data_IF_872640983901
#
_entry.id   IF_872640983901
#
_cell.length_a   1.000
_cell.length_b   1.000
_cell.length_c   1.000
_cell.angle_alpha   90.00
_cell.angle_beta   90.00
_cell.angle_gamma   90.00
#
_symmetry.space_group_name_H-M   'P 1'
#
loop_
_entity.id
_entity.type
_entity.pdbx_description
1 polymer ?
#
# COMPACT_ATOMS: atom_id res chain seq x y z
N UNK A 1 16.89 -9.89 -4.84
CA UNK A 1 17.53 -9.11 -3.91
C UNK A 1 19.13 -9.55 -3.87
N UNK A 2 19.79 -9.71 -4.43
CA UNK A 2 21.25 -9.58 -5.27
C UNK A 2 21.19 -8.49 -5.97
N UNK A 3 20.25 -8.23 -7.05
CA UNK A 3 20.45 -7.13 -7.56
C UNK A 3 19.98 -5.63 -7.04
N UNK A 4 18.87 -5.38 -5.98
CA UNK A 4 18.18 -4.89 -5.35
C UNK A 4 19.55 -4.18 -4.59
N UNK A 5 20.45 -4.59 -3.68
CA UNK A 5 21.34 -4.68 -2.51
C UNK A 5 22.77 -4.28 -3.67
N UNK A 6 22.78 -4.57 -4.31
CA UNK A 6 23.83 -3.76 -5.70
C UNK A 6 23.65 -2.81 -6.20
N UNK A 7 22.29 -2.42 -6.51
CA UNK A 7 21.97 -1.16 -7.08
C UNK A 7 21.81 -0.15 -5.69
N UNK A 8 21.26 -0.33 -4.25
CA UNK A 8 21.81 0.22 -3.22
C UNK A 8 22.92 0.77 -2.66
N UNK A 9 24.30 -0.43 -3.38
CA UNK A 9 25.56 -0.18 -2.66
C UNK A 9 25.70 1.10 -3.93
N UNK A 10 25.70 0.59 -4.91
CA UNK A 10 26.36 1.85 -5.84
C UNK A 10 25.42 3.11 -5.90
N UNK A 11 24.26 3.46 -5.53
CA UNK A 11 23.52 5.03 -5.02
C UNK A 11 24.44 4.93 -3.73
N UNK A 12 24.22 4.30 -2.68
CA UNK A 12 25.64 4.62 -1.47
C UNK A 12 26.95 5.06 -1.63
N UNK A 13 27.87 4.67 -2.80
CA UNK A 13 28.64 4.88 -3.50
C UNK A 13 28.93 5.76 -3.88
N UNK A 14 27.76 6.48 -4.79
CA UNK A 14 27.96 7.61 -5.31
C UNK A 14 27.72 8.95 -4.15
N UNK A 15 27.02 8.49 -3.49
CA UNK A 15 26.78 9.38 -2.09
C UNK A 15 27.86 9.91 -1.41
N UNK A 16 29.21 8.89 -1.22
CA UNK A 16 30.12 8.92 -0.76
C UNK A 16 30.90 9.86 -1.53
N UNK A 17 30.96 9.76 -2.71
CA UNK A 17 32.43 10.27 -4.01
C UNK A 17 31.49 11.68 -4.39
N UNK A 18 30.15 12.40 -3.36
CA UNK A 18 29.85 13.56 -3.71
C UNK A 18 28.76 13.66 -5.18
N UNK A 19 28.84 12.68 -5.64
CA UNK A 19 28.36 12.54 -7.54
C UNK A 19 26.77 13.49 -7.34
N UNK A 20 26.21 13.66 -8.72
CA UNK A 20 25.13 14.47 -8.42
C UNK A 20 24.05 12.68 -8.25
N UNK A 21 23.41 12.64 -7.67
CA UNK A 21 22.24 11.68 -7.33
C UNK A 21 20.84 11.89 -8.00
N UNK A 22 20.82 11.08 -9.01
CA UNK A 22 19.49 11.42 -9.92
C UNK A 22 18.65 11.27 -8.73
N UNK A 23 17.14 12.36 -8.99
CA UNK A 23 15.60 12.11 -8.36
C UNK A 23 14.80 10.85 -8.46
N UNK A 24 15.36 10.26 -9.76
CA UNK A 24 14.70 8.58 -9.79
C UNK A 24 15.54 7.63 -8.24
N UNK A 25 17.01 7.93 -8.74
CA UNK A 25 17.13 6.98 -7.74
C UNK A 25 16.86 6.95 -6.46
N UNK A 26 16.60 8.02 -6.02
CA UNK A 26 16.54 8.59 -4.81
C UNK A 26 15.03 7.73 -4.18
N UNK A 27 13.66 8.47 -5.44
CA UNK A 27 12.65 7.78 -5.58
C UNK A 27 12.35 6.41 -5.31
N UNK A 28 13.66 5.32 -6.45
CA UNK A 28 13.05 4.03 -6.19
C UNK A 28 13.88 3.69 -4.76
N UNK A 29 15.26 3.86 -4.64
CA UNK A 29 15.91 3.74 -3.04
C UNK A 29 14.55 3.78 -1.77
N UNK A 30 13.79 4.81 -1.72
CA UNK A 30 12.96 4.98 -1.16
C UNK A 30 11.58 3.77 -1.03
N UNK A 31 11.45 3.42 -2.12
CA UNK A 31 10.43 2.27 -2.58
C UNK A 31 11.17 0.98 -2.47
N UNK A 32 12.15 0.58 -2.03
CA UNK A 32 12.77 -0.43 -1.97
C UNK A 32 13.52 -0.56 -0.90
N UNK A 33 13.70 0.04 0.14
CA UNK A 33 13.98 -0.03 1.32
C UNK A 33 12.92 -0.09 1.81
N UNK A 34 11.61 0.07 1.51
CA UNK A 34 10.35 0.80 2.41
C UNK A 34 9.52 -0.81 2.28
N UNK A 35 9.91 -1.41 0.73
CA UNK A 35 9.56 -2.77 0.16
C UNK A 35 10.21 -3.93 1.18
N UNK A 36 11.68 -3.63 1.12
CA UNK A 36 12.29 -4.36 1.96
C UNK A 36 12.17 -4.35 3.20
N UNK A 37 11.74 -3.60 3.83
CA UNK A 37 11.07 -3.77 5.54
C UNK A 37 9.96 -4.41 5.61
N UNK A 38 8.92 -4.23 4.29
CA UNK A 38 7.58 -4.65 4.42
C UNK A 38 7.85 -6.52 4.08
N UNK A 39 9.18 -6.85 3.73
CA UNK A 39 9.28 -8.05 3.01
C UNK A 39 10.26 -8.96 4.25
N UNK A 40 10.65 -8.16 5.36
CA UNK A 40 11.77 -8.44 6.43
C UNK A 40 10.28 -8.74 7.66
N UNK A 41 9.38 -7.50 8.06
CA UNK A 41 8.54 -7.53 8.69
C UNK A 41 7.45 -9.41 8.31
N UNK A 42 7.26 -9.16 6.78
CA UNK A 42 6.74 -10.57 6.32
C UNK A 42 7.87 -12.17 5.84
N UNK A 43 8.54 -12.09 6.68
CA UNK A 43 9.47 -13.03 6.49
C UNK A 43 9.28 -13.86 7.53
N UNK A 44 9.16 -12.92 8.72
CA UNK A 44 8.34 -13.49 10.31
C UNK A 44 6.87 -13.75 10.07
N UNK A 45 6.40 -13.81 9.05
CA UNK A 45 5.26 -14.34 9.07
C UNK A 45 5.13 -15.34 7.66
N UNK A 46 6.03 -16.68 7.53
CA UNK A 46 6.32 -17.61 6.93
C UNK A 46 5.47 -18.82 7.96
N UNK A 47 4.75 -18.86 8.93
CA UNK A 47 3.54 -19.47 9.42
C UNK A 47 2.76 -20.45 8.57
N UNK A 48 3.45 -22.02 7.99
CA UNK A 48 2.66 -22.75 7.48
C UNK A 48 1.27 -22.72 6.69
N UNK A 49 1.96 -22.88 5.22
CA UNK A 49 1.30 -23.47 4.46
C UNK A 49 1.78 -25.01 4.32
N UNK A 50 1.67 -25.70 5.39
CA UNK A 50 2.19 -27.26 4.80
C UNK A 50 0.97 -28.36 4.99
N UNK A 51 0.08 -27.85 5.14
CA UNK A 51 -1.40 -28.51 5.21
C UNK A 51 -2.07 -27.85 4.51
N UNK A 52 -2.36 -28.76 3.21
CA UNK A 52 -3.73 -28.74 2.39
C UNK A 52 -5.01 -29.05 3.02
N UNK A 53 -5.24 -27.97 3.23
CA UNK A 53 -7.22 -28.14 3.61
C UNK A 53 -7.44 -29.11 2.78
N UNK A 54 -8.68 -30.18 3.41
CA UNK A 54 -9.11 -31.38 2.66
C UNK A 54 -10.41 -30.56 2.00
N UNK A 55 -10.89 -30.10 1.03
CA UNK A 55 -12.41 -29.28 0.91
C UNK A 55 -13.00 -30.97 0.43
N UNK A 56 -13.78 -31.28 1.83
CA UNK A 56 -15.29 -32.20 1.70
C UNK A 56 -16.14 -31.93 0.48
N UNK A 57 -15.43 -32.97 -0.70
CA UNK A 57 -16.54 -32.74 -1.72
C UNK A 57 -17.69 -33.88 -1.01
N UNK A 58 -18.77 -32.86 -0.80
CA UNK A 58 -19.84 -33.80 -0.52
C UNK A 58 -20.40 -34.62 -1.94
N UNK A 59 -20.42 -36.20 -1.57
CA UNK A 59 -20.60 -37.14 -2.58
C UNK A 59 -21.96 -36.65 -3.08
N UNK A 60 -22.60 -36.29 -3.74
CA UNK A 60 -23.61 -36.13 -4.37
C UNK A 60 -24.22 -38.18 -4.66
N UNK A 61 -25.20 -38.08 -3.78
CA UNK A 61 -25.49 -39.41 -3.61
C UNK A 61 -26.17 -40.24 -4.96
N UNK A 62 -25.45 -40.83 -5.90
CA UNK A 62 -25.54 -41.65 -7.01
C UNK A 62 -26.48 -42.40 -6.27
N UNK A 63 -27.92 -42.27 -6.41
CA UNK A 63 -29.02 -43.39 -6.59
C UNK A 63 -28.87 -44.37 -7.53
N UNK A 64 -27.81 -45.55 -7.48
CA UNK A 64 -28.01 -46.80 -8.24
C UNK A 64 -29.01 -47.85 -7.68
N UNK A 65 -30.33 -47.49 -7.76
CA UNK A 65 -31.12 -48.84 -8.59
C UNK A 65 -30.76 -50.10 -7.92
N UNK A 66 -32.14 -50.36 -7.21
CA UNK A 66 -32.11 -51.93 -6.94
C UNK A 66 -32.29 -52.14 -5.33
N UNK A 67 -33.03 -52.84 -4.47
CA UNK A 67 -34.19 -53.91 -5.09
C UNK A 67 -35.23 -53.57 -3.94
N UNK A 68 -36.69 -53.66 -4.22
CA UNK A 68 -37.82 -54.26 -3.64
C UNK A 68 -38.32 -53.45 -2.02
N UNK A 69 -39.21 -52.70 -2.13
CA UNK A 69 -40.93 -53.43 -1.56
C UNK A 69 -42.01 -52.51 -1.16
N UNK A 70 -43.00 -52.83 -1.50
CA UNK A 70 -44.23 -52.30 -1.74
C UNK A 70 -44.41 -50.83 -0.51
N UNK A 71 -45.19 -50.04 -1.24
CA UNK A 71 -46.17 -49.88 -0.61
C UNK A 71 -46.65 -48.02 0.36
N UNK A 72 -47.58 -47.60 -0.19
CA UNK A 72 -48.47 -46.77 -0.09
C UNK A 72 -48.19 -44.97 -0.05
N UNK A 73 -48.88 -44.39 -0.72
CA UNK A 73 -48.08 -42.94 -0.48
C UNK A 73 -47.83 -42.18 0.43
N UNK A 74 -48.18 -40.83 0.11
CA UNK A 74 -48.27 -39.41 0.61
C UNK A 74 -47.31 -38.25 0.15
N UNK A 75 -47.55 -37.62 -0.82
CA UNK A 75 -47.23 -36.48 -1.18
C UNK A 75 -47.55 -34.91 -0.33
N UNK A 76 -46.98 -35.16 0.67
CA UNK A 76 -47.10 -34.16 1.76
C UNK A 76 -45.98 -33.66 2.29
N UNK A 77 -44.94 -34.52 2.42
CA UNK A 77 -43.15 -34.35 3.22
C UNK A 77 -42.34 -33.36 2.40
N UNK A 78 -42.43 -33.52 1.16
CA UNK A 78 -41.11 -32.36 0.59
C UNK A 78 -41.51 -31.11 0.78
N UNK A 79 -42.58 -30.32 1.10
CA UNK A 79 -42.62 -28.89 1.03
C UNK A 79 -41.70 -28.39 2.30
N UNK A 80 -42.04 -29.56 3.52
CA UNK A 80 -41.27 -28.93 5.11
C UNK A 80 -39.57 -28.92 5.22
N UNK A 81 -38.98 -29.23 4.25
CA UNK A 81 -37.83 -29.44 4.20
C UNK A 81 -37.00 -28.52 3.25
N UNK A 82 -37.39 -27.36 3.21
CA UNK A 82 -36.29 -26.77 2.44
C UNK A 82 -35.18 -26.83 3.59
N UNK A 83 -34.12 -26.05 3.65
CA UNK A 83 -33.35 -25.09 4.42
C UNK A 83 -33.88 -24.15 4.17
N UNK A 84 -34.18 -23.26 5.80
CA UNK A 84 -34.13 -21.58 5.38
C UNK A 84 -33.13 -21.43 5.26
N UNK A 85 -32.57 -20.80 4.20
CA UNK A 85 -30.89 -20.55 4.07
C UNK A 85 -30.78 -19.23 5.19
N UNK A 86 -30.08 -19.18 6.24
CA UNK A 86 -30.06 -18.61 7.49
C UNK A 86 -29.24 -17.21 6.26
N UNK A 87 -30.18 -15.69 6.72
CA UNK A 87 -29.76 -14.56 5.91
C UNK A 87 -28.27 -14.31 6.50
N UNK A 88 -28.19 -14.64 7.70
CA UNK A 88 -27.01 -14.06 8.57
C UNK A 88 -25.25 -14.05 7.57
N UNK A 89 -25.71 -15.24 6.93
CA UNK A 89 -24.38 -15.95 6.74
C UNK A 89 -23.17 -15.67 5.37
N UNK A 90 -23.66 -14.82 4.59
CA UNK A 90 -23.45 -14.47 3.36
C UNK A 90 -22.52 -13.24 3.85
N UNK A 91 -22.30 -12.42 4.86
CA UNK A 91 -21.55 -11.05 4.85
C UNK A 91 -19.93 -11.74 5.87
N UNK A 92 -19.70 -12.99 6.30
CA UNK A 92 -18.82 -13.37 7.33
C UNK A 92 -17.52 -13.73 6.59
N UNK A 93 -17.77 -13.88 5.43
CA UNK A 93 -16.22 -13.95 4.19
C UNK A 93 -15.35 -13.41 4.43
N UNK A 94 -15.70 -11.76 4.25
CA UNK A 94 -14.97 -10.91 4.45
C UNK A 94 -14.83 -10.23 6.17
N UNK A 95 -13.74 -10.40 6.92
CA UNK A 95 -13.78 -10.02 8.04
C UNK A 95 -14.41 -8.53 8.29
N UNK A 96 -16.08 -8.72 8.92
CA UNK A 96 -16.23 -7.42 9.79
C UNK A 96 -15.10 -7.13 10.73
N UNK A 97 -14.30 -5.84 10.46
CA UNK A 97 -13.80 -5.89 11.62
C UNK A 97 -14.23 -5.18 12.54
N UNK A 98 -14.23 -5.10 13.34
CA UNK A 98 -14.66 -4.16 14.85
C UNK A 98 -14.03 -2.94 14.88
N UNK A 99 -14.80 -1.46 14.97
CA UNK A 99 -15.01 -0.18 14.61
C UNK A 99 -13.43 0.63 15.17
N UNK A 100 -12.92 -0.40 16.12
CA UNK A 100 -11.64 -0.32 16.69
C UNK A 100 -10.91 -0.69 16.13
N UNK A 101 -10.35 -1.84 15.29
CA UNK A 101 -9.88 -2.41 14.53
C UNK A 101 -9.48 -1.73 13.68
N UNK A 102 -10.93 -0.66 12.82
CA UNK A 102 -10.70 -0.32 11.66
C UNK A 102 -9.33 1.54 11.65
N UNK A 103 -10.07 1.94 13.01
CA UNK A 103 -9.21 2.49 13.75
C UNK A 103 -7.65 3.20 13.34
N UNK A 104 -7.05 1.47 14.15
CA UNK A 104 -6.02 1.03 14.35
C UNK A 104 -5.42 0.97 12.70
N UNK A 105 -6.48 0.24 12.33
CA UNK A 105 -5.52 -0.38 10.63
C UNK A 105 -5.29 1.05 9.76
N UNK A 106 -6.52 2.02 10.24
CA UNK A 106 -6.65 3.27 9.52
C UNK A 106 -5.13 4.09 9.98
N UNK A 107 -4.68 4.59 11.43
CA UNK A 107 -3.53 4.52 12.11
C UNK A 107 -2.08 4.21 11.45
N UNK A 108 -2.00 2.81 11.20
CA UNK A 108 -0.64 2.39 10.64
C UNK A 108 -0.79 2.71 9.31
N UNK A 109 -2.14 2.38 8.62
CA UNK A 109 -2.02 3.06 7.16
C UNK A 109 -1.09 4.79 6.77
N UNK A 110 -1.92 5.47 7.43
CA UNK A 110 -1.58 6.98 8.07
C UNK A 110 -0.34 7.14 7.82
N UNK A 111 0.63 6.73 9.04
CA UNK A 111 1.96 6.43 9.65
C UNK A 111 2.55 5.88 8.69
N UNK A 112 2.42 4.72 8.05
CA UNK A 112 3.35 4.22 6.34
C UNK A 112 3.35 5.29 5.13
N UNK A 113 2.26 5.91 4.96
CA UNK A 113 2.09 6.74 4.13
C UNK A 113 2.70 8.13 4.38
N UNK A 114 2.48 8.48 5.68
CA UNK A 114 3.01 9.78 6.20
C UNK A 114 4.77 9.28 5.86
N UNK A 115 5.17 8.17 6.29
CA UNK A 115 6.41 7.90 6.01
C UNK A 115 7.25 7.98 4.76
N UNK A 116 6.41 7.27 3.99
CA UNK A 116 6.34 6.85 2.57
C UNK A 116 6.70 8.84 1.49
N UNK A 117 5.51 9.19 2.12
CA UNK A 117 5.93 11.30 1.86
C UNK A 117 7.08 12.13 2.27
N UNK A 118 7.39 11.56 3.63
CA UNK A 118 8.52 12.00 4.26
C UNK A 118 9.78 11.48 3.45
N UNK A 119 9.93 10.87 2.67
CA UNK A 119 10.91 10.43 2.15
C UNK A 119 11.54 11.07 0.80
N UNK A 120 10.40 11.80 0.01
CA UNK A 120 10.18 12.84 -0.60
C UNK A 120 11.16 14.55 -0.34
N UNK A 121 10.54 14.54 1.02
CA UNK A 121 11.46 15.74 1.59
C UNK A 121 12.88 15.72 1.59
N UNK A 122 13.52 14.16 1.76
CA UNK A 122 14.67 14.22 1.90
C UNK A 122 15.27 14.77 0.70
N UNK A 123 14.70 14.78 -0.76
CA UNK A 123 15.42 15.32 -1.70
C UNK A 123 15.23 16.77 -1.58
N UNK A 124 15.09 17.66 -0.32
CA UNK A 124 14.54 19.01 -0.09
C UNK A 124 15.98 19.51 -0.69
N UNK A 125 16.66 19.24 -0.54
CA UNK A 125 18.35 20.21 -0.85
C UNK A 125 19.02 19.82 -2.05
N UNK A 126 18.06 19.30 -3.10
CA UNK A 126 18.73 18.72 -4.53
C UNK A 126 18.45 20.10 -5.51
N UNK A 127 19.37 20.09 -6.54
CA UNK A 127 19.86 21.62 -7.14
C UNK A 127 19.23 21.34 -8.08
N UNK A 128 17.79 21.87 -7.83
CA UNK A 128 16.88 21.50 -9.57
C UNK A 128 17.52 23.17 -10.71
N UNK A 129 18.09 22.71 -11.75
CA UNK A 129 18.03 23.72 -12.67
C UNK A 129 17.26 24.91 -12.62
N UNK A 130 15.74 24.82 -12.40
CA UNK A 130 15.15 25.60 -12.25
C UNK A 130 14.36 25.56 -10.93
N UNK A 131 14.21 27.02 -10.35
CA UNK A 131 13.32 27.41 -8.93
C UNK A 131 11.79 27.06 -8.95
N UNK A 132 11.30 26.84 -10.17
CA UNK A 132 9.77 26.52 -9.99
C UNK A 132 9.69 25.00 -9.86
N UNK A 133 10.66 24.35 -10.41
CA UNK A 133 10.57 23.10 -10.93
C UNK A 133 10.53 22.65 -8.85
N UNK A 134 11.84 23.14 -8.26
CA UNK A 134 12.09 23.02 -6.93
C UNK A 134 10.62 23.40 -5.78
N UNK A 135 10.31 24.45 -6.01
CA UNK A 135 8.76 24.51 -5.41
C UNK A 135 8.10 23.79 -5.73
N UNK A 136 7.75 23.27 -7.04
CA UNK A 136 6.61 22.51 -7.13
C UNK A 136 6.65 21.13 -6.08
N UNK A 137 7.83 21.03 -6.67
CA UNK A 137 8.08 19.70 -5.71
C UNK A 137 8.59 19.75 -3.95
N UNK A 138 8.83 20.66 -3.60
CA UNK A 138 8.29 21.08 -2.38
C UNK A 138 7.03 21.06 -1.78
N UNK A 139 6.20 21.79 -2.35
CA UNK A 139 5.11 22.04 -2.12
C UNK A 139 4.40 20.63 -2.48
N UNK A 140 4.82 19.44 -2.90
CA UNK A 140 4.01 18.22 -3.32
C UNK A 140 4.44 17.63 -2.38
N UNK A 141 5.82 17.68 -2.17
CA UNK A 141 6.68 16.33 -1.13
C UNK A 141 5.52 17.02 0.64
N UNK A 142 5.83 17.95 0.72
CA UNK A 142 4.76 18.74 1.60
C UNK A 142 3.23 18.24 2.03
N UNK A 143 2.84 18.52 0.88
CA UNK A 143 1.10 17.87 0.51
C UNK A 143 0.79 17.12 0.88
N UNK A 144 1.74 15.41 0.17
CA UNK A 144 1.64 14.21 0.23
C UNK A 144 2.45 13.54 1.64
N UNK A 145 3.44 14.38 2.44
CA UNK A 145 3.68 14.33 3.64
C UNK A 145 2.43 14.37 4.62
N UNK A 146 2.04 15.83 4.68
CA UNK A 146 0.49 16.06 5.64
C UNK A 146 -0.51 15.43 5.37
N UNK A 147 -1.10 15.21 4.65
CA UNK A 147 -2.73 14.79 3.95
C UNK A 147 -3.06 13.76 4.57
N UNK A 148 -2.13 12.55 4.85
CA UNK A 148 -2.52 11.60 5.86
C UNK A 148 -2.95 11.65 7.59
N UNK A 149 -1.81 12.40 7.75
CA UNK A 149 -2.31 13.60 9.33
C UNK A 149 -3.28 14.33 9.08
N UNK A 150 -3.62 15.11 8.30
CA UNK A 150 -4.87 15.86 8.24
C UNK A 150 -6.13 14.75 8.10
N UNK A 151 -6.23 13.82 7.50
CA UNK A 151 -7.02 12.98 7.85
C UNK A 151 -7.28 11.91 9.23
N UNK A 152 -6.21 11.64 9.77
CA UNK A 152 -6.17 11.64 10.95
C UNK A 152 -7.16 12.57 11.89
N UNK A 153 -6.54 13.68 11.61
CA UNK A 153 -6.93 14.92 12.55
C UNK A 153 -8.74 15.08 12.31
N UNK A 154 -9.12 15.37 10.89
CA UNK A 154 -10.25 15.18 10.44
C UNK A 154 -11.15 13.73 11.19
N UNK A 155 -10.97 12.87 11.11
CA UNK A 155 -11.15 11.50 11.69
C UNK A 155 -11.68 11.86 12.89
N UNK A 156 -10.42 12.36 13.90
CA UNK A 156 -10.50 12.42 15.63
C UNK A 156 -11.63 13.65 15.95
N UNK A 157 -11.62 14.71 14.93
CA UNK A 157 -12.84 15.79 14.95
C UNK A 157 -14.11 15.34 14.75
N UNK A 158 -14.37 14.64 13.27
CA UNK A 158 -15.56 14.14 12.96
C UNK A 158 -16.45 12.84 14.50
N UNK A 159 -15.31 12.27 14.85
CA UNK A 159 -15.89 11.36 15.77
C UNK A 159 -16.26 12.13 17.12
N UNK A 160 -15.67 13.52 17.34
CA UNK A 160 -15.80 13.98 18.73
C UNK A 160 -16.56 15.22 18.59
N UNK A 161 -17.21 15.56 17.40
CA UNK A 161 -18.41 16.67 16.96
C UNK A 161 -19.51 15.75 16.50
N UNK A 162 -20.91 16.03 16.92
CA UNK A 162 -22.14 15.97 16.73
C UNK A 162 -22.33 16.76 15.91
N UNK A 163 -23.33 16.64 14.85
CA UNK A 163 -23.76 17.40 13.78
C UNK A 163 -23.88 17.64 12.55
N UNK A 164 -24.85 17.60 11.75
CA UNK A 164 -24.63 18.29 10.32
C UNK A 164 -23.63 18.72 9.73
N UNK A 165 -23.58 19.91 10.27
CA UNK A 165 -22.52 20.84 9.71
C UNK A 165 -20.70 20.29 10.07
N UNK A 166 -20.67 19.67 10.85
CA UNK A 166 -19.19 19.22 11.18
C UNK A 166 -19.37 17.70 10.31
N UNK A 167 -19.99 17.29 9.83
CA UNK A 167 -19.76 15.71 9.05
C UNK A 167 -19.85 16.72 7.92
N UNK A 168 -20.74 17.58 7.30
CA UNK A 168 -20.32 18.16 5.82
C UNK A 168 -19.12 18.77 5.59
N UNK A 169 -18.75 19.72 6.96
CA UNK A 169 -17.34 20.24 6.52
C UNK A 169 -16.11 19.08 6.32
N UNK A 170 -15.94 18.16 7.28
CA UNK A 170 -15.30 16.56 7.22
C UNK A 170 -15.21 16.18 5.68
N UNK A 171 -16.15 16.17 5.02
CA UNK A 171 -16.69 15.45 3.69
C UNK A 171 -15.87 16.39 2.60
N UNK A 172 -16.25 17.52 3.22
CA UNK A 172 -15.73 18.57 2.15
C UNK A 172 -14.05 19.30 2.35
N UNK A 173 -13.85 18.68 3.67
CA UNK A 173 -11.65 18.55 3.64
C UNK A 173 -11.51 16.99 3.05
N UNK A 174 -12.38 16.24 3.40
CA UNK A 174 -11.53 14.70 2.97
C UNK A 174 -11.65 15.13 1.00
N UNK A 175 -12.51 16.04 0.86
CA UNK A 175 -12.49 16.01 -0.50
C UNK A 175 -11.53 16.77 -1.03
N UNK A 176 -11.42 17.75 -0.44
CA UNK A 176 -9.85 19.01 -1.09
C UNK A 176 -8.59 17.72 -0.53
N UNK A 177 -8.68 17.80 -0.04
CA UNK A 177 -7.30 16.77 0.64
C UNK A 177 -7.24 15.47 -0.30
N UNK A 178 -8.10 15.18 -0.94
CA UNK A 178 -7.80 14.02 -1.36
C UNK A 178 -7.93 14.62 -3.59
N UNK A 179 -8.34 15.75 -3.44
CA UNK A 179 -7.65 15.99 -4.82
C UNK A 179 -6.51 16.97 -4.71
N UNK A 180 -5.72 17.43 -3.72
CA UNK A 180 -5.02 17.76 -3.71
C UNK A 180 -3.64 16.81 -3.30
N UNK A 181 -4.01 15.67 -2.56
CA UNK A 181 -3.12 14.93 -2.74
C UNK A 181 -3.02 13.93 -3.95
N UNK A 182 -3.85 13.57 -5.15
CA UNK A 182 -3.81 13.43 -6.32
C UNK A 182 -2.95 14.39 -7.10
N UNK A 183 -3.36 15.87 -6.84
CA UNK A 183 -2.42 16.83 -7.94
C UNK A 183 -1.02 16.33 -7.32
N UNK A 184 -0.25 16.79 -6.19
CA UNK A 184 0.69 16.19 -5.72
C UNK A 184 1.53 15.11 -6.24
N UNK A 185 0.78 13.97 -6.13
CA UNK A 185 1.29 12.64 -6.62
C UNK A 185 1.58 13.03 -8.52
N UNK A 186 0.57 13.60 -9.16
CA UNK A 186 0.81 13.68 -10.69
C UNK A 186 2.27 14.54 -10.73
N UNK A 187 2.04 15.76 -10.34
CA UNK A 187 3.03 16.40 -10.34
C UNK A 187 4.60 16.05 -9.61
N UNK A 188 4.87 15.16 -8.83
CA UNK A 188 5.87 14.17 -8.51
C UNK A 188 6.21 13.72 -9.46
N UNK A 189 5.35 12.38 -10.33
CA UNK A 189 5.29 11.80 -11.33
C UNK A 189 6.27 12.46 -12.27
N UNK A 190 5.79 13.51 -12.69
CA UNK A 190 6.19 14.57 -14.07
C UNK A 190 7.26 15.06 -13.81
N UNK A 191 7.44 15.66 -12.69
CA UNK A 191 9.01 16.04 -12.27
C UNK A 191 10.11 14.91 -12.56
N UNK A 192 9.50 13.42 -11.78
CA UNK A 192 10.57 12.25 -12.05
C UNK A 192 11.03 11.59 -13.11
N UNK A 193 10.15 11.56 -14.29
CA UNK A 193 9.85 11.49 -15.58
C UNK A 193 11.32 12.75 -16.32
N UNK A 194 10.78 14.28 -15.97
CA UNK A 194 11.60 15.45 -16.86
C UNK A 194 13.08 15.02 -16.33
N UNK A 195 12.94 14.74 -14.82
CA UNK A 195 14.36 14.45 -14.81
C UNK A 195 14.75 13.69 -15.24
N UNK A 196 14.26 12.02 -15.87
CA UNK A 196 14.57 11.16 -16.56
C UNK A 196 15.37 11.48 -18.10
N UNK A 197 14.49 12.58 -18.67
CA UNK A 197 14.84 13.17 -20.11
C UNK A 197 15.73 14.13 -20.25
N UNK A 198 16.69 14.58 -18.37
CA UNK A 198 17.57 15.60 -18.94
C UNK A 198 18.01 15.08 -17.85
N UNK A 199 19.14 14.27 -17.94
CA UNK A 199 20.12 13.70 -16.55
C UNK A 199 21.46 14.82 -16.97
N UNK A 200 21.82 15.13 -15.66
CA UNK A 200 22.95 16.02 -15.60
C UNK A 200 24.04 14.78 -15.83
N UNK A 201 24.98 15.04 -16.42
CA UNK A 201 26.07 14.54 -17.48
C UNK A 201 26.93 13.62 -16.34
N UNK A 202 26.84 14.41 -14.79
CA UNK A 202 27.42 13.37 -13.77
C UNK A 202 26.74 12.08 -13.59
N UNK A 203 25.14 11.89 -13.94
CA UNK A 203 24.68 10.88 -13.73
C UNK A 203 25.50 9.27 -14.84
N UNK A 204 25.58 9.52 -15.81
CA UNK A 204 26.65 9.03 -16.75
C UNK A 204 28.05 8.51 -16.09
N UNK A 205 28.49 9.06 -15.33
CA UNK A 205 29.92 8.69 -14.42
C UNK A 205 29.56 7.44 -13.45
N UNK A 206 30.57 6.62 -14.09
CA UNK A 206 30.88 5.49 -13.42
C UNK A 206 31.40 5.51 -11.57
N UNK A 207 30.90 4.98 -10.70
CA UNK A 207 31.29 4.83 -9.47
C UNK A 207 32.89 4.02 -9.71
N UNK A 208 34.10 5.10 -9.15
CA UNK A 208 35.68 3.99 -9.46
C UNK A 208 35.39 3.17 -8.36
N UNK A 209 35.26 1.78 -7.88
CA UNK A 209 35.15 1.07 -7.13
C UNK A 209 36.67 0.56 -6.58
N UNK A 210 37.68 0.72 -7.61
CA UNK A 210 39.10 0.79 -7.37
C UNK A 210 39.45 1.38 -6.56
N UNK A 211 39.00 2.62 -6.37
CA UNK A 211 39.15 4.06 -4.66
C UNK A 211 38.84 2.80 -3.59
N UNK A 212 37.92 2.31 -3.39
CA UNK A 212 37.16 1.71 -2.26
C UNK A 212 37.99 0.25 -1.61
N UNK A 213 39.21 -0.16 -2.71
CA UNK A 213 40.14 -1.18 -1.95
C UNK A 213 41.92 -0.62 -2.03
N UNK A 214 41.92 -0.93 -0.37
CA UNK A 214 43.37 -0.35 0.48
C UNK A 214 44.52 -0.41 -1.00
N UNK A 215 44.74 0.19 -0.83
CA UNK A 215 45.95 0.04 -1.86
C UNK A 215 46.69 -1.01 -1.58
N UNK A 216 47.06 -2.48 -2.21
CA UNK A 216 48.01 -3.23 -1.72
C UNK A 216 49.31 -3.19 -1.97
#
# INVERSE_FOLDING_TARGET
MVQTIWFILQCAARWYEHLPITELEIATLAFTMLNLITYAFWWNKLADVRYPHPTVKCSVVDTTSNDSDSGEGEGEVEARNRPRGDPGNQGEFFGNFTPSEDHLIASILACVATLFGAIHCFAWSLQFPSSLRQLLWRVSALTITSAPIIELLDAVVASTFDGSVATVLALVLMFITATAYIAARVTLLVLTFTSLRNLPPGAYEAVYWTTFIPHV
#
